data_IF_566874333024
#
_entry.id   IF_566874333024
#
_cell.length_a   1.000
_cell.length_b   1.000
_cell.length_c   1.000
_cell.angle_alpha   90.00
_cell.angle_beta   90.00
_cell.angle_gamma   90.00
#
_symmetry.space_group_name_H-M   'P 1'
#
loop_
_entity.id
_entity.type
_entity.pdbx_description
1 polymer ?
#
# COMPACT_ATOMS: atom_id res chain seq x y z
N UNK A 1 -72.25 -28.18 -23.73
CA UNK A 1 -71.73 -28.08 -22.37
C UNK A 1 -70.19 -28.11 -21.94
N UNK A 2 -69.56 -26.87 -21.76
CA UNK A 2 -68.20 -27.15 -21.38
C UNK A 2 -67.75 -27.74 -20.65
N UNK A 3 -66.98 -28.80 -20.27
CA UNK A 3 -66.67 -29.52 -19.09
C UNK A 3 -65.43 -28.49 -18.63
N UNK A 4 -66.01 -28.00 -17.15
CA UNK A 4 -64.84 -27.25 -16.26
C UNK A 4 -64.05 -28.60 -16.10
N UNK A 5 -62.85 -27.55 -15.53
CA UNK A 5 -62.07 -28.35 -14.67
C UNK A 5 -62.53 -28.93 -13.72
N UNK A 6 -62.30 -30.52 -12.90
CA UNK A 6 -63.29 -31.06 -11.91
C UNK A 6 -62.03 -31.49 -10.87
N UNK A 7 -61.03 -30.35 -10.60
CA UNK A 7 -60.38 -31.20 -9.48
C UNK A 7 -59.20 -32.37 -9.93
N UNK A 8 -59.36 -33.31 -9.49
CA UNK A 8 -58.58 -34.48 -9.16
C UNK A 8 -58.60 -35.48 -10.82
N UNK A 9 -59.53 -34.51 -11.33
CA UNK A 9 -60.09 -35.09 -13.13
C UNK A 9 -59.82 -34.07 -14.08
N UNK A 10 -59.00 -33.16 -13.24
CA UNK A 10 -58.46 -31.81 -14.81
C UNK A 10 -57.43 -32.32 -15.58
N UNK A 11 -57.24 -31.76 -17.02
CA UNK A 11 -56.87 -32.27 -17.35
C UNK A 11 -55.60 -31.06 -17.80
N UNK A 12 -54.46 -31.18 -18.19
CA UNK A 12 -53.10 -30.09 -18.45
C UNK A 12 -52.56 -30.37 -19.86
N UNK A 13 -52.24 -29.85 -20.44
CA UNK A 13 -51.59 -29.65 -21.57
C UNK A 13 -50.45 -29.95 -21.60
N UNK A 14 -48.88 -30.89 -21.61
CA UNK A 14 -47.78 -31.10 -21.67
C UNK A 14 -47.03 -30.20 -22.38
N UNK A 15 -45.87 -29.07 -21.51
CA UNK A 15 -45.26 -27.92 -22.62
C UNK A 15 -44.57 -28.62 -23.28
N UNK A 16 -44.17 -30.36 -23.58
CA UNK A 16 -43.32 -30.57 -24.39
C UNK A 16 -43.67 -31.05 -25.60
N UNK A 17 -44.85 -31.95 -25.21
CA UNK A 17 -45.35 -32.44 -26.05
C UNK A 17 -46.32 -31.89 -26.85
N UNK A 18 -47.17 -31.08 -26.26
CA UNK A 18 -48.22 -30.15 -26.82
C UNK A 18 -49.58 -31.09 -26.36
N UNK A 19 -49.64 -32.18 -26.03
CA UNK A 19 -50.73 -33.36 -25.83
C UNK A 19 -51.63 -33.56 -24.36
N UNK A 20 -52.88 -33.75 -24.42
CA UNK A 20 -52.96 -33.45 -23.24
C UNK A 20 -53.26 -34.72 -22.10
N UNK A 21 -52.81 -34.36 -21.06
CA UNK A 21 -52.62 -35.75 -20.33
C UNK A 21 -53.43 -35.57 -18.62
N UNK A 22 -53.87 -36.63 -17.90
CA UNK A 22 -54.40 -36.41 -16.61
C UNK A 22 -53.37 -35.34 -15.79
N UNK A 23 -53.67 -34.60 -14.62
CA UNK A 23 -53.60 -33.64 -14.39
C UNK A 23 -52.14 -34.21 -13.10
N UNK A 24 -52.77 -34.91 -12.17
CA UNK A 24 -52.42 -35.99 -11.72
C UNK A 24 -51.11 -36.76 -11.99
N UNK A 25 -51.17 -36.68 -13.61
CA UNK A 25 -49.98 -37.39 -14.08
C UNK A 25 -48.74 -36.13 -14.35
N UNK A 26 -49.00 -35.31 -14.20
CA UNK A 26 -47.80 -34.39 -14.49
C UNK A 26 -46.98 -33.56 -13.41
N UNK A 27 -45.57 -33.81 -14.04
CA UNK A 27 -44.39 -33.01 -13.21
C UNK A 27 -44.25 -32.03 -13.78
N UNK A 28 -43.54 -31.47 -12.69
CA UNK A 28 -42.84 -30.31 -12.79
C UNK A 28 -41.27 -30.38 -13.12
N UNK A 29 -40.66 -29.80 -14.01
CA UNK A 29 -39.15 -30.10 -14.40
C UNK A 29 -38.29 -29.12 -13.59
N UNK A 30 -37.41 -29.14 -13.90
CA UNK A 30 -35.82 -28.03 -13.41
C UNK A 30 -36.40 -26.78 -13.60
N UNK A 31 -36.75 -26.69 -15.48
CA UNK A 31 -36.49 -25.54 -15.98
C UNK A 31 -38.15 -24.63 -15.76
N UNK A 32 -38.95 -25.40 -15.18
CA UNK A 32 -40.15 -24.77 -14.89
C UNK A 32 -41.67 -25.15 -15.76
N UNK A 33 -41.48 -26.03 -16.42
CA UNK A 33 -42.00 -26.71 -17.62
C UNK A 33 -43.10 -27.81 -16.88
N UNK A 34 -44.20 -28.04 -17.66
CA UNK A 34 -44.83 -29.10 -16.97
C UNK A 34 -45.27 -29.84 -17.82
N UNK A 35 -44.36 -31.26 -17.60
CA UNK A 35 -44.33 -32.45 -18.44
C UNK A 35 -45.14 -33.82 -17.95
N UNK A 36 -45.62 -34.23 -19.03
CA UNK A 36 -45.92 -35.78 -18.42
C UNK A 36 -44.96 -36.82 -17.97
N UNK A 37 -45.21 -37.93 -16.80
CA UNK A 37 -44.49 -38.24 -16.06
C UNK A 37 -43.44 -39.17 -17.11
N UNK A 38 -43.54 -39.76 -18.07
CA UNK A 38 -43.22 -40.58 -19.31
C UNK A 38 -42.25 -39.64 -19.77
N UNK A 39 -41.97 -38.27 -20.41
CA UNK A 39 -41.48 -37.20 -20.81
C UNK A 39 -40.81 -36.34 -20.06
N UNK A 40 -40.45 -36.70 -18.73
CA UNK A 40 -39.81 -35.93 -17.40
C UNK A 40 -38.16 -36.38 -17.62
N UNK A 41 -37.42 -35.22 -17.54
CA UNK A 41 -35.95 -35.01 -18.03
C UNK A 41 -35.47 -34.57 -16.68
N UNK A 42 -34.92 -35.65 -15.44
CA UNK A 42 -33.76 -34.67 -14.46
C UNK A 42 -32.73 -33.52 -14.91
N UNK A 43 -32.63 -32.67 -14.50
CA UNK A 43 -31.66 -31.49 -14.60
C UNK A 43 -30.46 -32.05 -14.97
N UNK A 44 -29.59 -31.84 -15.92
CA UNK A 44 -28.04 -32.40 -15.95
C UNK A 44 -27.15 -31.72 -14.79
N UNK A 45 -26.33 -32.69 -14.88
CA UNK A 45 -25.37 -32.91 -13.68
C UNK A 45 -24.32 -31.66 -13.90
N UNK A 46 -24.28 -31.25 -15.37
CA UNK A 46 -22.77 -30.37 -16.15
C UNK A 46 -24.20 -28.63 -15.92
N UNK A 47 -25.37 -28.60 -15.53
CA UNK A 47 -26.04 -27.29 -15.45
C UNK A 47 -25.80 -26.67 -13.79
N UNK A 48 -25.40 -27.98 -13.03
CA UNK A 48 -25.37 -27.46 -11.30
C UNK A 48 -23.99 -26.91 -11.50
N UNK A 49 -23.83 -25.84 -10.84
CA UNK A 49 -22.21 -25.26 -10.55
C UNK A 49 -21.57 -26.29 -9.45
N UNK A 50 -20.42 -27.06 -9.88
CA UNK A 50 -19.57 -27.76 -8.93
C UNK A 50 -19.73 -27.38 -7.75
N UNK A 51 -19.96 -28.04 -6.46
CA UNK A 51 -19.54 -27.20 -5.33
C UNK A 51 -17.92 -26.95 -5.18
N UNK A 52 -17.50 -25.48 -5.07
CA UNK A 52 -16.21 -25.27 -5.18
C UNK A 52 -16.23 -25.81 -4.16
N UNK A 53 -15.08 -26.34 -3.30
CA UNK A 53 -14.51 -26.76 -2.18
C UNK A 53 -14.16 -25.30 -1.69
N UNK A 54 -14.17 -25.07 -0.35
CA UNK A 54 -13.46 -23.83 0.10
C UNK A 54 -11.29 -24.11 -0.15
N UNK A 55 -11.48 -23.06 -1.05
CA UNK A 55 -9.88 -22.90 -1.03
C UNK A 55 -9.53 -22.93 -0.03
N UNK A 56 -8.54 -23.72 0.96
CA UNK A 56 -7.71 -23.45 2.26
C UNK A 56 -6.72 -22.39 1.98
N UNK A 57 -6.14 -21.66 0.53
CA UNK A 57 -5.67 -20.41 0.81
C UNK A 57 -6.45 -19.20 0.44
N UNK A 58 -8.08 -19.48 0.58
CA UNK A 58 -8.66 -18.06 0.80
C UNK A 58 -8.86 -17.74 1.78
N UNK A 59 -8.83 -16.70 2.33
CA UNK A 59 -9.29 -16.10 3.60
C UNK A 59 -10.85 -15.84 3.54
N UNK A 60 -12.19 -16.28 4.42
CA UNK A 60 -13.07 -16.12 4.11
C UNK A 60 -13.28 -14.10 4.56
N UNK A 61 -13.07 -14.00 5.62
CA UNK A 61 -12.47 -12.34 5.64
C UNK A 61 -10.95 -12.07 5.75
N UNK A 62 -10.46 -11.69 4.90
CA UNK A 62 -9.18 -11.11 5.08
C UNK A 62 -9.17 -10.15 5.36
N UNK A 63 -8.14 -9.81 6.76
CA UNK A 63 -8.04 -8.66 7.22
C UNK A 63 -6.47 -8.54 7.39
N UNK A 64 -5.93 -8.47 6.12
CA UNK A 64 -4.69 -8.14 5.94
C UNK A 64 -4.26 -6.71 7.15
N UNK A 65 -2.93 -7.38 7.53
CA UNK A 65 -2.22 -6.30 8.06
C UNK A 65 -2.24 -5.10 7.64
N UNK A 66 -2.15 -3.89 7.97
CA UNK A 66 -1.78 -2.21 6.97
C UNK A 66 -0.29 -2.93 6.36
N UNK A 67 -0.22 -2.50 4.89
CA UNK A 67 0.95 -2.15 4.49
C UNK A 67 2.33 -1.48 5.31
N UNK A 68 3.25 -2.32 5.80
CA UNK A 68 3.96 -1.49 6.32
C UNK A 68 4.41 -0.13 5.58
N UNK A 69 4.63 0.95 6.34
CA UNK A 69 5.02 2.03 5.42
C UNK A 69 6.40 1.53 4.51
N UNK A 70 6.46 2.00 3.43
CA UNK A 70 7.32 2.17 2.60
C UNK A 70 8.84 2.36 3.63
N UNK A 71 9.75 1.88 3.48
CA UNK A 71 10.96 2.03 4.50
C UNK A 71 11.73 2.65 4.39
N UNK A 72 11.47 2.86 2.72
CA UNK A 72 12.35 4.23 2.03
C UNK A 72 11.03 5.30 1.57
N UNK A 73 11.26 6.46 1.76
CA UNK A 73 10.73 7.74 1.27
C UNK A 73 11.67 8.59 0.58
N UNK A 74 11.39 8.88 -0.76
CA UNK A 74 11.80 10.07 -1.32
C UNK A 74 11.65 11.50 -1.03
N UNK A 75 12.22 12.46 -0.62
CA UNK A 75 12.25 13.62 -0.06
C UNK A 75 11.74 14.47 -1.66
N UNK A 76 11.29 15.72 -0.71
CA UNK A 76 11.25 17.00 -2.06
C UNK A 76 13.00 17.49 -2.53
N UNK A 77 12.85 17.94 -3.23
CA UNK A 77 14.00 18.55 -4.32
C UNK A 77 14.52 19.64 -3.02
N UNK A 78 14.41 20.20 -1.96
CA UNK A 78 15.06 20.91 -1.08
C UNK A 78 14.14 20.73 0.17
N UNK A 79 14.52 19.46 1.20
CA UNK A 79 13.52 19.11 2.06
C UNK A 79 14.21 19.02 3.46
N UNK A 80 15.62 19.88 3.15
CA UNK A 80 16.23 20.47 4.72
C UNK A 80 16.44 21.79 4.84
N UNK A 81 16.46 22.31 5.89
CA UNK A 81 16.43 23.73 6.36
C UNK A 81 16.83 23.43 7.82
N UNK A 82 18.11 24.17 7.75
CA UNK A 82 18.46 24.50 8.86
C UNK A 82 18.43 25.88 10.15
N UNK A 83 18.03 25.54 11.23
CA UNK A 83 18.12 26.03 12.17
C UNK A 83 18.72 26.04 13.55
N UNK A 84 19.43 27.74 13.93
CA UNK A 84 20.49 27.85 15.17
C UNK A 84 19.83 28.09 15.77
N UNK A 85 19.75 27.54 17.26
CA UNK A 85 19.10 27.64 18.28
C UNK A 85 20.00 27.66 19.58
N UNK A 86 20.16 28.26 20.40
CA UNK A 86 20.86 28.11 21.59
C UNK A 86 22.61 27.57 21.51
N UNK A 87 22.71 27.97 19.96
CA UNK A 87 24.22 27.46 19.80
C UNK A 87 23.99 25.73 19.36
N UNK A 88 23.07 25.09 18.95
CA UNK A 88 23.19 24.26 18.76
C UNK A 88 22.46 23.71 16.80
N UNK A 89 23.01 23.19 16.25
CA UNK A 89 22.37 23.10 14.92
C UNK A 89 21.01 21.45 14.80
N UNK A 90 20.06 22.29 14.33
CA UNK A 90 19.10 21.74 13.99
C UNK A 90 18.85 21.43 12.60
N UNK A 91 18.44 20.88 11.99
CA UNK A 91 18.19 20.26 10.45
C UNK A 91 16.34 20.32 10.39
N UNK A 92 15.62 20.77 10.24
CA UNK A 92 14.12 20.48 9.50
C UNK A 92 13.84 20.02 8.39
N UNK A 93 13.38 18.54 8.16
CA UNK A 93 13.15 17.82 7.35
C UNK A 93 11.60 17.77 6.88
N UNK A 94 11.21 17.98 5.71
CA UNK A 94 10.19 18.18 5.15
C UNK A 94 10.20 16.54 4.34
N UNK A 95 8.94 16.41 4.74
CA UNK A 95 8.45 14.88 4.47
C UNK A 95 6.91 14.53 4.39
N UNK A 96 6.37 14.52 3.36
CA UNK A 96 4.93 14.84 3.58
C UNK A 96 4.03 13.47 3.59
N UNK A 97 3.35 14.11 4.90
CA UNK A 97 2.64 12.22 5.56
C UNK A 97 3.52 11.24 5.93
N UNK A 98 4.76 11.77 6.80
CA UNK A 98 5.93 10.55 7.02
C UNK A 98 5.40 9.75 8.08
N UNK A 99 4.67 10.14 8.84
CA UNK A 99 3.96 8.92 9.59
C UNK A 99 5.07 7.94 11.29
N UNK A 100 6.35 9.08 10.92
CA UNK A 100 7.30 8.63 12.23
C UNK A 100 6.90 8.83 13.03
N UNK A 101 7.11 7.62 14.13
CA UNK A 101 7.00 8.00 15.47
C UNK A 101 8.33 8.99 15.94
N UNK A 102 8.11 9.89 16.92
CA UNK A 102 9.17 10.41 17.83
C UNK A 102 9.95 9.72 18.45
N UNK A 103 12.00 9.94 18.37
CA UNK A 103 12.54 8.77 18.82
C UNK A 103 12.72 8.04 17.78
N UNK A 104 12.44 7.63 16.57
CA UNK A 104 12.43 6.68 15.35
C UNK A 104 13.80 7.32 14.94
N UNK A 105 14.78 6.63 14.45
CA UNK A 105 16.09 6.20 14.14
C UNK A 105 15.52 6.51 12.49
N UNK A 106 16.72 7.43 11.94
CA UNK A 106 16.20 8.00 10.51
C UNK A 106 17.55 8.08 9.84
N UNK A 107 17.83 7.23 8.80
CA UNK A 107 19.36 7.49 7.75
C UNK A 107 18.48 8.18 6.55
N UNK A 108 19.53 9.21 5.89
CA UNK A 108 19.28 10.24 4.99
C UNK A 108 20.03 9.40 3.96
N UNK A 109 19.72 9.34 2.98
CA UNK A 109 20.51 8.56 1.37
C UNK A 109 20.47 9.38 0.23
N UNK A 110 21.15 10.48 -0.20
CA UNK A 110 21.54 11.05 -2.01
C UNK A 110 20.95 9.98 -2.64
N UNK A 111 21.26 10.55 -4.30
CA UNK A 111 21.21 10.25 -5.17
C UNK A 111 22.02 8.68 -5.48
N UNK A 112 21.41 7.77 -6.13
CA UNK A 112 22.67 6.89 -6.23
C UNK A 112 24.03 7.15 -7.43
N UNK A 113 24.69 6.40 -6.80
CA UNK A 113 26.31 6.93 -7.55
C UNK A 113 26.40 6.32 -8.57
N UNK A 114 25.97 6.58 -10.04
CA UNK A 114 26.81 5.65 -11.12
C UNK A 114 27.64 5.81 -11.07
N UNK A 115 28.59 4.76 -10.81
CA UNK A 115 29.81 3.87 -10.56
C UNK A 115 30.08 4.10 -11.97
N UNK A 116 30.54 4.90 -12.26
CA UNK A 116 31.37 4.19 -14.23
C UNK A 116 32.50 3.77 -14.09
N UNK A 117 31.70 2.84 -14.63
CA UNK A 117 32.53 1.48 -15.30
C UNK A 117 34.35 2.32 -15.55
N UNK A 118 35.33 1.24 -14.66
CA UNK A 118 36.74 1.92 -15.10
C UNK A 118 37.24 1.53 -16.29
N UNK A 119 38.06 1.97 -16.83
CA UNK A 119 38.54 2.07 -17.87
C UNK A 119 39.62 0.59 -18.20
N UNK A 120 38.32 -0.31 -17.88
CA UNK A 120 39.04 -2.08 -17.81
C UNK A 120 37.64 -2.52 -17.45
N UNK A 121 36.60 -2.58 -17.25
CA UNK A 121 35.40 -3.13 -18.05
C UNK A 121 35.42 -4.66 -17.77
N UNK A 122 35.78 -5.35 -16.41
CA UNK A 122 34.93 -6.35 -15.85
C UNK A 122 34.31 -6.48 -14.73
N UNK A 123 32.85 -5.94 -15.39
CA UNK A 123 31.52 -6.00 -14.26
C UNK A 123 31.42 -7.11 -14.45
N UNK A 124 31.99 -7.86 -13.27
CA UNK A 124 31.05 -9.20 -13.42
C UNK A 124 29.91 -9.25 -11.91
N UNK A 125 30.38 -8.44 -11.48
CA UNK A 125 29.56 -7.58 -10.21
C UNK A 125 28.27 -7.07 -10.84
N UNK A 126 27.27 -7.27 -10.94
CA UNK A 126 25.70 -6.92 -11.40
C UNK A 126 24.72 -7.31 -9.92
N UNK A 127 25.95 -7.29 -8.80
CA UNK A 127 25.20 -6.82 -7.77
C UNK A 127 24.56 -5.48 -7.40
N UNK A 128 23.42 -5.09 -7.15
CA UNK A 128 23.22 -3.84 -6.79
C UNK A 128 23.96 -3.00 -5.65
N UNK A 129 24.73 -2.48 -5.82
CA UNK A 129 25.67 -1.59 -4.61
C UNK A 129 25.03 -0.91 -4.11
N UNK A 130 24.56 -1.35 -2.84
CA UNK A 130 23.50 -1.04 -1.46
C UNK A 130 24.19 0.53 -1.13
N UNK A 131 25.59 0.52 -1.15
CA UNK A 131 26.42 2.04 -1.07
C UNK A 131 25.96 2.95 -1.96
N UNK A 132 25.38 3.10 -3.29
CA UNK A 132 24.74 3.93 -4.12
C UNK A 132 23.86 5.19 -3.39
N UNK A 133 23.15 4.49 -2.00
CA UNK A 133 22.32 5.65 -1.64
C UNK A 133 22.96 6.02 -0.28
N UNK A 134 23.98 6.31 -0.58
CA UNK A 134 24.93 7.03 0.95
C UNK A 134 25.53 8.42 0.72
N UNK A 135 25.14 8.87 -0.40
CA UNK A 135 26.05 10.05 -0.60
C UNK A 135 24.87 11.25 -0.51
N UNK A 136 24.71 11.75 0.42
CA UNK A 136 24.17 13.23 0.26
C UNK A 136 24.78 14.53 0.07
N UNK A 137 24.70 15.42 -1.27
CA UNK A 137 25.56 16.91 -0.84
C UNK A 137 25.35 17.38 0.28
N UNK A 138 26.40 18.46 1.01
CA UNK A 138 26.35 19.01 1.65
C UNK A 138 26.12 20.37 1.57
N UNK A 139 24.98 20.77 2.40
CA UNK A 139 24.91 22.39 2.33
C UNK A 139 24.49 22.88 3.90
N UNK A 140 25.19 23.93 3.60
CA UNK A 140 25.06 25.32 4.65
C UNK A 140 26.35 24.68 6.15
N UNK A 141 27.38 24.11 5.33
CA UNK A 141 28.36 23.28 5.92
C UNK A 141 27.77 22.02 6.92
N UNK A 142 26.44 21.91 6.82
CA UNK A 142 26.06 20.24 7.08
C UNK A 142 26.43 19.11 6.86
N UNK A 143 27.28 18.55 7.26
CA UNK A 143 28.59 17.20 6.46
C UNK A 143 27.47 15.91 7.12
N UNK A 144 26.72 15.81 8.12
CA UNK A 144 26.71 15.03 9.17
C UNK A 144 25.47 14.08 8.64
N UNK A 145 24.70 14.44 7.30
CA UNK A 145 23.82 14.14 6.90
C UNK A 145 23.72 12.80 6.22
N UNK A 146 25.11 12.54 6.02
CA UNK A 146 25.75 11.40 5.50
C UNK A 146 26.06 10.42 6.84
N UNK A 147 25.83 10.32 7.99
CA UNK A 147 25.78 9.41 9.13
C UNK A 147 25.23 7.72 9.09
N UNK A 148 26.06 7.12 8.91
CA UNK A 148 25.63 6.12 8.92
C UNK A 148 24.53 5.67 9.73
N UNK A 149 24.72 5.47 11.03
CA UNK A 149 24.20 5.46 11.90
C UNK A 149 23.13 6.56 12.63
N UNK A 150 22.94 7.00 11.31
CA UNK A 150 21.19 7.75 11.56
C UNK A 150 20.74 8.84 12.70
N UNK A 151 19.65 9.35 12.31
CA UNK A 151 19.74 10.49 13.59
C UNK A 151 18.39 9.96 14.35
N UNK A 152 18.07 10.10 15.40
CA UNK A 152 16.95 10.35 16.85
C UNK A 152 15.98 11.25 15.62
N UNK A 153 14.66 11.17 15.29
CA UNK A 153 14.34 12.33 15.15
C UNK A 153 13.16 13.02 16.27
N UNK A 154 13.06 13.78 16.21
CA UNK A 154 11.82 14.96 16.85
C UNK A 154 10.83 15.27 16.14
N UNK A 155 9.29 15.19 16.08
CA UNK A 155 8.16 15.69 15.56
C UNK A 155 8.60 16.94 15.78
N UNK A 156 7.99 17.73 14.08
CA UNK A 156 7.74 19.11 13.91
C UNK A 156 8.62 19.82 13.62
N UNK A 157 8.66 20.85 12.84
CA UNK A 157 9.70 21.85 13.13
C UNK A 157 9.74 22.51 14.55
N UNK A 158 11.45 23.08 14.41
CA UNK A 158 12.01 23.99 15.30
C UNK A 158 12.32 25.22 14.17
N UNK A 159 11.99 26.60 15.36
CA UNK A 159 12.00 27.77 14.76
C UNK A 159 13.64 28.36 15.73
N UNK A 160 13.74 29.55 14.70
CA UNK A 160 15.03 29.91 16.14
C UNK A 160 15.02 30.60 16.94
N UNK A 161 13.70 30.55 17.83
CA UNK A 161 13.43 30.81 18.93
C UNK A 161 13.22 29.50 19.51
N UNK A 162 13.71 28.38 19.34
CA UNK A 162 13.35 27.03 19.84
C UNK A 162 11.55 26.70 20.06
N UNK A 163 10.64 27.35 18.95
CA UNK A 163 9.24 26.83 19.32
C UNK A 163 9.14 25.45 18.37
N UNK A 164 8.34 24.49 18.72
CA UNK A 164 8.48 23.66 17.59
C UNK A 164 6.54 23.93 17.15
N UNK A 165 6.60 23.22 16.11
CA UNK A 165 5.37 23.69 15.27
C UNK A 165 5.07 22.59 14.25
N UNK A 166 4.10 21.95 14.07
CA UNK A 166 3.50 20.92 13.61
C UNK A 166 3.93 19.53 14.24
N UNK A 167 4.11 19.19 14.89
CA UNK A 167 4.25 18.29 15.89
C UNK A 167 3.67 17.20 16.49
N UNK A 168 2.17 17.89 16.61
CA UNK A 168 0.97 17.41 16.84
C UNK A 168 -0.21 17.37 15.69
N UNK A 169 -1.03 16.25 15.66
CA UNK A 169 -2.38 16.55 14.67
C UNK A 169 -3.19 16.27 14.84
N UNK A 170 -4.57 17.49 15.15
CA UNK A 170 -5.55 17.15 15.53
C UNK A 170 -6.56 15.81 14.75
N UNK A 171 -6.36 16.03 13.69
CA UNK A 171 -7.05 15.39 12.64
C UNK A 171 -6.00 14.95 11.39
N UNK A 172 -5.63 13.16 11.19
CA UNK A 172 -4.35 13.06 10.48
C UNK A 172 -4.67 13.02 9.03
N UNK A 173 -6.25 12.87 9.05
CA UNK A 173 -6.59 13.27 7.70
C UNK A 173 -6.36 14.58 7.39
N UNK A 174 -6.53 15.32 7.90
CA UNK A 174 -6.66 16.88 6.91
C UNK A 174 -5.38 17.73 7.67
N UNK A 175 -4.55 17.19 8.55
CA UNK A 175 -3.53 17.99 9.25
C UNK A 175 -2.41 16.77 9.46
N UNK A 176 -1.41 16.63 8.88
CA UNK A 176 -0.72 15.35 8.33
C UNK A 176 0.40 15.79 9.09
N UNK A 177 1.38 14.94 9.87
CA UNK A 177 2.53 15.24 10.31
C UNK A 177 3.84 15.14 9.23
N UNK A 178 3.97 17.04 8.49
CA UNK A 178 5.09 17.26 7.37
C UNK A 178 6.24 17.06 7.74
N UNK A 179 6.49 17.30 9.13
CA UNK A 179 8.25 17.60 9.61
C UNK A 179 8.38 17.17 10.74
N UNK A 180 9.51 17.26 10.39
CA UNK A 180 10.68 16.47 11.88
C UNK A 180 11.70 17.15 11.77
N UNK A 181 12.31 17.34 12.62
CA UNK A 181 13.50 17.69 13.08
C UNK A 181 14.90 16.55 13.53
N UNK A 182 16.02 17.03 13.49
CA UNK A 182 17.12 16.23 13.82
C UNK A 182 18.10 17.22 13.93
N UNK A 183 18.58 16.97 14.92
CA UNK A 183 20.08 17.38 16.06
C UNK A 183 21.14 17.28 15.30
N UNK A 184 22.03 18.18 14.27
CA UNK A 184 23.29 17.74 13.59
C UNK A 184 24.37 18.08 14.49
N UNK A 185 25.28 17.47 14.15
CA UNK A 185 27.05 17.32 14.89
C UNK A 185 28.11 18.47 14.31
N UNK A 186 27.33 18.85 12.79
CA UNK A 186 27.75 19.85 11.88
C UNK A 186 27.49 21.38 12.38
N UNK A 187 27.85 22.08 12.06
CA UNK A 187 27.41 23.39 12.72
C UNK A 187 27.46 24.04 11.46
N UNK A 188 25.90 24.79 11.13
CA UNK A 188 25.45 25.39 9.81
C UNK A 188 26.23 26.67 10.23
N UNK A 189 26.61 27.31 9.21
CA UNK A 189 27.20 28.57 8.87
C UNK A 189 26.15 29.63 8.89
N UNK A 190 24.82 29.64 8.81
CA UNK A 190 23.66 30.14 9.00
C UNK A 190 22.32 29.50 9.01
N UNK A 191 21.19 30.03 9.81
CA UNK A 191 20.33 29.43 9.48
C UNK A 191 18.86 30.12 8.75
N UNK A 192 17.76 28.98 8.43
CA UNK A 192 17.09 29.11 7.61
C UNK A 192 17.65 28.89 6.14
N UNK A 193 18.41 28.00 5.77
CA UNK A 193 19.17 28.00 4.54
C UNK A 193 18.55 26.35 3.86
N UNK A 194 17.92 26.54 2.73
CA UNK A 194 17.20 25.05 2.66
C UNK A 194 18.38 24.58 1.87
N UNK A 195 18.25 23.23 1.77
CA UNK A 195 18.91 22.78 0.93
C UNK A 195 18.66 20.89 0.75
N UNK A 196 19.76 20.07 0.26
CA UNK A 196 20.17 18.69 0.92
C UNK A 196 19.87 18.04 -0.80
N UNK A 197 19.87 19.04 -2.21
CA UNK A 197 19.94 18.30 -3.61
C UNK A 197 18.43 17.61 -3.71
N UNK A 198 18.45 17.10 -4.99
CA UNK A 198 17.81 16.17 -5.43
C UNK A 198 17.90 14.57 -5.39
N UNK A 199 16.85 14.17 -4.90
CA UNK A 199 16.54 12.87 -4.95
C UNK A 199 17.13 11.89 -3.89
N UNK A 200 17.41 12.95 -3.10
CA UNK A 200 17.45 12.77 -1.31
C UNK A 200 16.28 11.66 -0.46
N UNK A 201 16.56 10.82 0.02
CA UNK A 201 15.76 9.69 0.51
C UNK A 201 15.61 9.52 2.28
N UNK A 202 14.93 9.56 2.86
CA UNK A 202 14.69 8.68 4.34
C UNK A 202 14.05 7.61 4.85
N UNK A 203 14.72 6.53 5.73
CA UNK A 203 14.65 5.53 5.51
C UNK A 203 15.00 4.86 6.80
N UNK A 204 14.95 3.38 7.17
CA UNK A 204 15.69 3.13 8.44
C UNK A 204 17.34 3.03 8.21
N UNK A 205 17.97 2.73 9.52
CA UNK A 205 19.40 2.76 9.11
C UNK A 205 19.91 1.78 8.36
N UNK A 206 19.17 -0.07 8.61
CA UNK A 206 19.46 -0.99 8.23
C UNK A 206 18.26 -0.88 6.80
N UNK A 207 18.64 -1.54 5.63
CA UNK A 207 17.40 -1.71 4.50
C UNK A 207 17.34 -3.74 4.36
N UNK A 208 16.31 -3.81 4.64
CA UNK A 208 16.58 -5.61 4.86
C UNK A 208 15.89 -5.66 3.12
N UNK A 209 16.28 -6.25 2.12
CA UNK A 209 16.46 -6.93 0.77
C UNK A 209 15.68 -8.09 1.19
N UNK A 210 14.49 -7.67 0.37
CA UNK A 210 13.13 -8.62 0.43
C UNK A 210 13.67 -9.50 -0.52
N UNK A 211 13.77 -10.66 -0.06
CA UNK A 211 14.26 -11.56 -1.64
C UNK A 211 12.59 -12.50 -1.99
#
# INVERSE_FOLDING_TARGET
MGKYASGKYAYAISDRSGVRFPYDEMVREWNGSLVHFPEYEPKQPQLEPKPVGSDPQALYNPRPQPASKASLILLDSTPFTTVIYSGTTYVNVFSEDHQRAAGSIVRFRGPPEVIAAGPGGDDADDTPNLQQFQNIPTFDNVSDLNNASGFTIALGQIDSSGNITGATTTDPLTDPINFFHITSTSNATTGGVSGGGDNCSVGPVTLEVIN
#
